data_IF_192605486892
#
_entry.id   IF_192605486892
#
_cell.length_a   1.000
_cell.length_b   1.000
_cell.length_c   1.000
_cell.angle_alpha   90.00
_cell.angle_beta   90.00
_cell.angle_gamma   90.00
#
_symmetry.space_group_name_H-M   'P 1'
#
loop_
_entity.id
_entity.type
_entity.pdbx_description
1 polymer ?
#
# COMPACT_ATOMS: atom_id res chain seq x y z
N UNK A 1 -16.85 -0.18 -4.37
CA UNK A 1 -15.68 -0.37 -4.83
C UNK A 1 -15.71 -1.60 -6.07
N UNK A 2 -14.85 -1.62 -6.71
CA UNK A 2 -14.66 -2.97 -7.89
C UNK A 2 -14.03 -3.80 -7.22
N UNK A 3 -14.54 -5.20 -7.52
CA UNK A 3 -14.27 -6.56 -6.92
C UNK A 3 -12.41 -6.16 -7.30
N UNK A 4 -11.85 -6.33 -5.90
CA UNK A 4 -10.41 -7.39 -6.58
C UNK A 4 -10.55 -8.44 -7.29
N UNK A 5 -9.72 -8.31 -8.45
CA UNK A 5 -9.24 -9.80 -9.22
C UNK A 5 -8.04 -10.46 -8.93
N UNK A 6 -8.19 -11.73 -8.24
CA UNK A 6 -7.52 -12.47 -7.89
C UNK A 6 -7.36 -13.84 -8.92
N UNK A 7 -5.98 -13.99 -9.28
CA UNK A 7 -5.58 -15.48 -9.75
C UNK A 7 -4.81 -15.78 -8.75
N UNK A 8 -5.18 -17.34 -9.21
CA UNK A 8 -4.27 -18.34 -8.02
C UNK A 8 -3.94 -19.19 -9.00
N UNK A 9 -2.58 -19.82 -9.69
CA UNK A 9 -2.27 -20.42 -10.35
C UNK A 9 -1.30 -21.72 -8.94
N UNK A 10 -1.83 -22.59 -9.25
CA UNK A 10 -0.64 -24.20 -8.33
C UNK A 10 -1.09 -25.29 -9.51
N UNK A 11 -0.20 -26.31 -8.99
CA UNK A 11 -0.19 -27.26 -10.46
C UNK A 11 -1.56 -28.26 -9.77
N UNK A 12 -1.33 -28.38 -8.63
CA UNK A 12 -2.26 -29.57 -7.86
C UNK A 12 -3.58 -29.05 -7.42
N UNK A 13 -4.29 -30.00 -8.18
CA UNK A 13 -6.11 -29.55 -7.77
C UNK A 13 -6.36 -29.98 -6.40
N UNK A 14 -6.00 -30.03 -5.63
CA UNK A 14 -6.57 -30.25 -4.22
C UNK A 14 -6.07 -29.24 -3.27
N UNK A 15 -5.03 -28.50 -3.70
CA UNK A 15 -3.91 -27.07 -3.15
C UNK A 15 -4.91 -26.07 -3.43
N UNK A 16 -5.26 -25.85 -5.02
CA UNK A 16 -6.05 -24.83 -5.70
C UNK A 16 -7.62 -24.63 -4.59
N UNK A 17 -8.29 -25.44 -4.44
CA UNK A 17 -9.81 -25.75 -3.94
C UNK A 17 -9.55 -25.18 -2.33
N UNK A 18 -8.03 -25.73 -1.47
CA UNK A 18 -7.95 -24.97 -0.27
C UNK A 18 -7.36 -23.58 -0.12
N UNK A 19 -6.22 -23.55 -1.49
CA UNK A 19 -6.44 -22.29 -1.42
C UNK A 19 -7.30 -21.34 -2.02
N UNK A 20 -8.25 -21.16 -2.98
CA UNK A 20 -9.20 -20.46 -3.04
C UNK A 20 -10.40 -20.27 -2.09
N UNK A 21 -10.84 -21.50 -1.16
CA UNK A 21 -11.26 -21.08 0.11
C UNK A 21 -10.82 -20.22 0.86
N UNK A 22 -9.24 -20.29 1.12
CA UNK A 22 -8.57 -19.48 2.54
C UNK A 22 -8.65 -17.97 2.21
N UNK A 23 -8.18 -17.96 0.30
CA UNK A 23 -8.41 -16.32 0.20
C UNK A 23 -9.34 -15.84 0.59
N UNK A 24 -10.70 -16.06 0.30
CA UNK A 24 -11.84 -15.96 -0.01
C UNK A 24 -12.14 -15.23 1.25
N UNK A 25 -12.20 -16.62 2.13
CA UNK A 25 -12.60 -15.94 3.58
C UNK A 25 -11.35 -15.26 4.32
N UNK A 26 -10.66 -15.19 3.81
CA UNK A 26 -9.52 -14.02 4.37
C UNK A 26 -9.64 -12.37 3.56
N UNK A 27 -10.22 -12.54 2.41
CA UNK A 27 -10.74 -11.17 2.25
C UNK A 27 -12.36 -10.63 2.78
N UNK A 28 -13.05 -11.94 2.83
CA UNK A 28 -14.55 -11.67 3.42
C UNK A 28 -14.11 -11.65 4.95
N UNK A 29 -13.36 -12.10 5.73
CA UNK A 29 -13.43 -11.66 6.81
C UNK A 29 -13.06 -9.68 7.44
N UNK A 30 -12.37 -9.24 6.20
CA UNK A 30 -12.35 -7.58 6.15
C UNK A 30 -12.83 -6.84 5.46
N UNK A 31 -14.32 -7.68 5.52
CA UNK A 31 -15.63 -7.11 4.25
C UNK A 31 -15.18 -6.72 2.87
N UNK A 32 -13.97 -6.99 2.14
CA UNK A 32 -13.32 -6.78 1.11
C UNK A 32 -14.08 -8.18 -0.23
N UNK A 33 -15.02 -7.68 -1.17
CA UNK A 33 -15.39 -8.10 -2.49
C UNK A 33 -13.85 -8.68 -3.43
N UNK A 34 -14.32 -10.06 -3.65
CA UNK A 34 -12.96 -10.48 -4.55
C UNK A 34 -13.43 -11.46 -5.64
N UNK A 35 -12.90 -11.56 -7.09
CA UNK A 35 -13.20 -11.99 -8.19
C UNK A 35 -12.16 -13.03 -8.09
N UNK A 36 -12.27 -14.25 -8.11
CA UNK A 36 -10.96 -15.41 -8.04
C UNK A 36 -11.12 -16.71 -9.24
N UNK A 37 -10.18 -16.42 -9.89
CA UNK A 37 -10.00 -16.97 -11.03
C UNK A 37 -8.71 -18.08 -10.68
N UNK A 38 -9.28 -19.61 -10.73
CA UNK A 38 -7.92 -20.60 -10.84
C UNK A 38 -7.30 -21.19 -11.86
N UNK A 39 -6.43 -21.35 -12.00
CA UNK A 39 -5.49 -22.03 -13.00
C UNK A 39 -4.50 -23.43 -12.21
N UNK A 40 -4.35 -24.39 -13.27
CA UNK A 40 -3.78 -25.04 -13.08
C UNK A 40 -1.95 -25.15 -13.82
N UNK A 41 -2.08 -24.42 -14.70
CA UNK A 41 -0.63 -24.32 -15.27
C UNK A 41 -0.02 -22.86 -15.82
N UNK A 42 0.72 -22.69 -16.32
CA UNK A 42 0.98 -21.21 -16.81
C UNK A 42 0.34 -20.89 -18.02
N UNK A 43 0.42 -21.34 -18.67
CA UNK A 43 -0.74 -21.14 -20.31
C UNK A 43 -1.56 -20.71 -19.83
N UNK A 44 -2.49 -21.32 -19.71
CA UNK A 44 -4.26 -20.82 -19.11
C UNK A 44 -4.40 -19.30 -18.84
N UNK A 45 -3.11 -19.35 -17.19
CA UNK A 45 -3.05 -18.15 -16.63
C UNK A 45 -2.46 -17.31 -17.73
N UNK A 46 -1.91 -17.37 -18.51
CA UNK A 46 -1.15 -16.44 -19.50
C UNK A 46 -1.81 -15.98 -20.80
N UNK A 47 -2.99 -16.47 -21.57
CA UNK A 47 -4.01 -16.28 -22.07
C UNK A 47 -4.81 -15.50 -21.26
N UNK A 48 -5.40 -15.64 -20.08
CA UNK A 48 -6.36 -15.04 -19.12
C UNK A 48 -6.03 -13.56 -18.80
N UNK A 49 -4.72 -13.54 -18.72
CA UNK A 49 -3.89 -12.29 -18.14
C UNK A 49 -3.72 -11.46 -19.50
N UNK A 50 -4.23 -11.99 -20.70
CA UNK A 50 -3.91 -11.01 -22.29
C UNK A 50 -5.50 -10.59 -22.08
N UNK A 51 -6.55 -10.84 -21.86
CA UNK A 51 -7.89 -10.51 -21.69
C UNK A 51 -8.39 -9.49 -20.60
N UNK A 52 -8.02 -9.88 -18.93
CA UNK A 52 -8.39 -9.39 -17.97
C UNK A 52 -6.53 -8.90 -17.39
N UNK A 53 -7.38 -8.34 -16.51
CA UNK A 53 -6.26 -7.31 -15.27
C UNK A 53 -6.40 -8.05 -14.10
N UNK A 54 -5.58 -8.89 -13.81
CA UNK A 54 -5.81 -9.05 -12.55
C UNK A 54 -4.72 -7.86 -11.27
N UNK A 55 -5.26 -7.79 -10.36
CA UNK A 55 -4.71 -6.68 -8.87
C UNK A 55 -3.67 -7.62 -8.58
N UNK A 56 -3.85 -9.03 -8.39
CA UNK A 56 -3.07 -10.23 -7.46
C UNK A 56 -3.35 -11.21 -7.63
N UNK A 57 -2.01 -11.84 -7.85
CA UNK A 57 -2.06 -13.17 -8.57
C UNK A 57 -0.77 -14.04 -7.29
N UNK A 58 -1.58 -15.36 -6.73
CA UNK A 58 -0.83 -16.46 -6.09
C UNK A 58 -0.17 -17.50 -6.84
N UNK A 59 0.89 -17.43 -6.87
CA UNK A 59 1.67 -18.23 -7.93
C UNK A 59 3.01 -19.33 -7.26
N UNK A 60 2.45 -20.44 -7.45
CA UNK A 60 3.06 -21.66 -7.09
C UNK A 60 4.67 -21.02 -8.13
N UNK A 61 5.50 -21.36 -7.16
CA UNK A 61 6.90 -21.55 -8.16
C UNK A 61 7.35 -22.80 -8.51
N UNK A 62 6.81 -23.87 -7.70
CA UNK A 62 7.28 -25.70 -9.02
C UNK A 62 5.74 -25.77 -9.65
N UNK A 63 6.06 -25.41 -10.60
CA UNK A 63 4.98 -26.10 -11.46
C UNK A 63 5.26 -26.53 -12.94
N UNK A 64 4.94 -27.37 -13.47
CA UNK A 64 5.34 -28.14 -14.48
C UNK A 64 5.34 -27.22 -15.85
N UNK A 65 6.00 -27.44 -17.14
CA UNK A 65 6.77 -26.76 -18.21
C UNK A 65 7.56 -25.26 -18.07
N UNK A 66 6.76 -24.39 -17.24
CA UNK A 66 6.97 -23.16 -16.77
C UNK A 66 7.18 -22.90 -15.78
N UNK A 67 8.92 -22.35 -14.67
CA UNK A 67 8.85 -21.98 -13.32
C UNK A 67 8.47 -21.04 -12.96
N UNK A 68 7.53 -20.73 -11.43
CA UNK A 68 6.51 -19.56 -11.79
C UNK A 68 7.84 -18.27 -11.28
N UNK A 69 8.75 -18.71 -11.05
CA UNK A 69 9.72 -17.09 -11.28
C UNK A 69 9.99 -17.00 -12.63
N UNK A 70 10.30 -18.23 -13.19
CA UNK A 70 10.10 -17.48 -15.06
C UNK A 70 9.24 -17.03 -15.41
N UNK A 71 8.08 -17.49 -14.74
CA UNK A 71 6.87 -16.39 -15.45
C UNK A 71 6.85 -15.23 -15.40
N UNK A 72 6.61 -15.16 -13.54
CA UNK A 72 7.01 -13.90 -13.04
C UNK A 72 7.68 -12.75 -14.17
N UNK A 73 9.01 -13.26 -14.27
CA UNK A 73 9.94 -12.57 -14.97
C UNK A 73 9.30 -12.26 -16.30
N UNK A 74 8.97 -12.66 -17.43
CA UNK A 74 7.85 -12.69 -17.85
C UNK A 74 6.48 -11.52 -18.00
N UNK A 75 5.79 -11.93 -16.91
CA UNK A 75 5.24 -10.43 -16.42
C UNK A 75 5.56 -9.56 -16.41
N UNK A 76 6.80 -8.96 -15.35
CA UNK A 76 7.68 -7.94 -15.53
C UNK A 76 8.12 -7.08 -16.69
N UNK A 77 8.99 -8.45 -18.09
CA UNK A 77 9.27 -7.68 -19.33
C UNK A 77 8.21 -7.58 -20.19
N UNK A 78 6.87 -7.72 -19.70
CA UNK A 78 5.66 -7.18 -20.58
C UNK A 78 5.21 -5.80 -19.37
N UNK A 79 5.90 -5.44 -18.69
CA UNK A 79 5.20 -4.67 -17.86
C UNK A 79 4.18 -4.87 -17.16
N UNK A 80 3.23 -5.85 -17.04
CA UNK A 80 2.55 -6.42 -15.94
C UNK A 80 2.43 -6.35 -14.85
N UNK A 81 1.88 -5.11 -13.96
CA UNK A 81 1.65 -4.91 -12.56
C UNK A 81 1.27 -5.35 -11.85
N UNK A 82 0.59 -6.53 -11.99
CA UNK A 82 0.00 -7.25 -10.75
C UNK A 82 0.93 -7.92 -9.88
N UNK A 83 0.49 -7.63 -9.22
CA UNK A 83 0.83 -8.39 -7.40
C UNK A 83 1.33 -9.98 -7.15
N UNK A 84 2.35 -10.19 -7.37
CA UNK A 84 2.74 -11.21 -7.12
C UNK A 84 3.06 -11.75 -5.63
N UNK A 85 2.48 -12.68 -5.22
CA UNK A 85 2.21 -13.44 -4.16
C UNK A 85 3.09 -14.88 -4.50
N UNK A 86 3.99 -15.50 -4.40
CA UNK A 86 4.72 -16.59 -4.21
C UNK A 86 4.73 -17.56 -3.61
N UNK A 87 4.09 -18.74 -3.75
CA UNK A 87 3.82 -19.67 -2.58
C UNK A 87 4.16 -21.05 -3.01
N UNK A 88 5.19 -21.90 -1.88
CA UNK A 88 6.04 -22.71 -2.30
C UNK A 88 6.45 -23.29 -1.14
N UNK A 89 6.43 -24.76 -1.65
CA UNK A 89 7.33 -25.45 -0.21
C UNK A 89 8.91 -25.05 0.26
N UNK A 90 9.67 -24.56 -1.03
CA UNK A 90 10.85 -24.45 -1.09
C UNK A 90 11.29 -22.78 -0.80
N UNK A 91 11.53 -23.17 0.67
CA UNK A 91 12.03 -21.69 1.09
C UNK A 91 13.64 -21.11 0.49
N UNK A 92 14.56 -22.28 0.04
CA UNK A 92 15.94 -21.75 -0.68
C UNK A 92 15.51 -21.23 -2.10
N UNK A 93 14.34 -21.10 -2.84
CA UNK A 93 13.87 -20.17 -3.83
C UNK A 93 13.85 -18.29 -3.23
N UNK A 94 13.42 -18.21 -1.96
CA UNK A 94 13.05 -16.98 -2.34
C UNK A 94 14.17 -15.91 -2.96
N UNK A 95 15.20 -15.90 -2.73
CA UNK A 95 16.19 -15.44 -2.89
C UNK A 95 16.08 -15.16 -4.91
N UNK A 96 15.68 -16.01 -5.27
CA UNK A 96 16.12 -16.12 -6.88
C UNK A 96 14.58 -15.48 -7.23
N UNK A 97 13.83 -15.28 -6.57
CA UNK A 97 12.07 -14.54 -6.76
C UNK A 97 12.46 -12.85 -6.28
N UNK A 98 13.71 -12.40 -5.98
CA UNK A 98 13.30 -11.37 -5.55
C UNK A 98 13.87 -10.55 -6.96
N UNK A 99 13.92 -10.99 -8.25
CA UNK A 99 14.56 -10.68 -9.25
C UNK A 99 12.87 -10.19 -9.90
N UNK A 100 12.37 -10.88 -9.33
CA UNK A 100 10.76 -10.18 -10.32
C UNK A 100 10.11 -9.42 -9.39
N UNK A 101 10.58 -9.29 -8.25
CA UNK A 101 9.91 -7.60 -7.42
C UNK A 101 8.59 -8.51 -6.71
N UNK A 102 8.47 -9.63 -6.15
CA UNK A 102 6.73 -9.72 -5.83
C UNK A 102 6.37 -8.92 -4.70
N UNK A 103 5.34 -8.98 -4.42
CA UNK A 103 4.52 -8.63 -2.95
C UNK A 103 5.37 -9.00 -1.99
N UNK A 104 5.11 -10.18 -1.85
CA UNK A 104 5.36 -11.21 -1.10
C UNK A 104 5.54 -12.83 -1.11
N UNK A 105 5.74 -13.92 -0.27
CA UNK A 105 6.01 -15.13 -0.04
C UNK A 105 5.48 -15.40 0.82
N UNK A 106 4.54 -16.65 0.19
CA UNK A 106 3.95 -17.75 1.30
C UNK A 106 4.07 -18.91 1.10
N UNK A 107 4.79 -19.25 2.56
CA UNK A 107 4.93 -20.78 2.81
C UNK A 107 4.18 -22.04 2.65
N UNK A 108 4.10 -22.91 1.96
CA UNK A 108 3.11 -24.03 2.10
C UNK A 108 2.73 -24.24 3.08
N UNK A 109 4.28 -24.58 4.15
CA UNK A 109 3.63 -25.28 5.57
C UNK A 109 3.52 -24.49 6.61
N UNK A 110 3.04 -23.13 5.88
CA UNK A 110 2.95 -22.20 7.18
C UNK A 110 1.43 -21.30 6.24
N UNK A 111 0.70 -21.98 5.27
CA UNK A 111 0.66 -21.06 4.22
C UNK A 111 -0.89 -20.10 5.03
N UNK A 112 -1.93 -20.72 6.18
CA UNK A 112 -2.48 -19.74 6.41
C UNK A 112 -2.65 -18.70 7.09
N UNK A 113 -1.15 -19.01 8.14
CA UNK A 113 -0.53 -17.95 8.98
C UNK A 113 0.16 -16.72 7.93
N UNK A 114 0.67 -17.29 6.91
CA UNK A 114 1.59 -16.70 6.02
C UNK A 114 0.26 -15.07 5.06
N UNK A 115 -0.67 -16.37 4.35
CA UNK A 115 -1.70 -15.68 3.92
C UNK A 115 -2.46 -14.84 4.58
N UNK A 116 -2.63 -14.37 6.09
CA UNK A 116 -3.08 -13.42 6.68
C UNK A 116 -2.65 -12.39 6.83
N UNK A 117 -1.34 -12.43 6.98
CA UNK A 117 -0.17 -11.43 6.62
C UNK A 117 0.03 -10.64 5.72
N UNK A 118 -0.05 -11.60 4.60
CA UNK A 118 0.38 -10.92 3.12
C UNK A 118 -1.22 -10.12 2.75
N UNK A 119 -2.28 -11.07 2.91
CA UNK A 119 -3.74 -10.02 2.64
C UNK A 119 -3.84 -8.77 3.37
N UNK A 120 -3.13 -8.86 4.85
CA UNK A 120 -3.53 -7.47 5.69
C UNK A 120 -2.21 -6.49 4.57
N UNK A 121 -0.97 -6.98 4.55
CA UNK A 121 -0.21 -6.01 4.13
C UNK A 121 -0.50 -5.37 2.76
N UNK A 122 -1.54 -6.06 1.91
CA UNK A 122 -1.92 -5.71 0.26
C UNK A 122 -2.98 -5.00 0.65
N UNK A 123 -3.85 -5.16 1.64
CA UNK A 123 -4.83 -3.91 1.68
C UNK A 123 -4.13 -2.91 2.50
N UNK A 124 -3.65 -2.94 3.14
CA UNK A 124 -2.96 -1.40 3.83
C UNK A 124 -2.31 -0.78 2.51
N UNK A 125 -1.53 -1.87 1.64
CA UNK A 125 -1.05 -0.87 -0.06
C UNK A 125 -2.00 -0.08 -0.77
N UNK A 126 -3.14 -0.85 -1.03
CA UNK A 126 -4.43 -0.31 -1.79
C UNK A 126 -4.73 0.56 -0.68
N UNK A 127 -4.91 0.23 0.67
CA UNK A 127 -5.25 1.92 0.99
C UNK A 127 -4.62 3.26 0.71
N UNK A 128 -3.67 2.80 0.67
CA UNK A 128 -2.19 3.97 1.26
C UNK A 128 -2.29 4.32 -0.77
N UNK A 129 -2.38 3.65 -1.97
CA UNK A 129 -2.70 3.94 -3.04
C UNK A 129 -3.67 4.83 -3.34
N UNK A 130 -5.07 4.64 -2.90
CA UNK A 130 -6.55 5.32 -2.99
C UNK A 130 -6.18 6.84 -1.88
N UNK A 131 -5.36 6.78 -1.55
CA UNK A 131 -4.63 8.02 -0.83
C UNK A 131 -4.03 9.41 -1.77
N UNK A 132 -4.10 8.89 -2.97
CA UNK A 132 -3.55 9.52 -4.36
C UNK A 132 -1.74 9.87 -4.55
N UNK A 133 -1.39 10.95 -5.14
CA UNK A 133 -0.19 11.33 -5.01
C UNK A 133 0.19 12.48 -5.03
N UNK A 134 1.09 13.38 -4.93
CA UNK A 134 1.38 14.73 -5.13
C UNK A 134 3.18 14.52 -6.37
N UNK A 135 2.10 15.20 -7.32
CA UNK A 135 3.28 15.39 -8.71
C UNK A 135 4.22 16.72 -8.27
N UNK A 136 5.29 16.54 -7.85
CA UNK A 136 6.79 17.55 -7.52
C UNK A 136 6.93 17.41 -8.75
N UNK A 137 7.07 18.82 -9.33
CA UNK A 137 8.15 20.07 -10.18
C UNK A 137 9.45 19.89 -9.86
N UNK A 138 10.50 19.80 -9.70
CA UNK A 138 11.88 20.11 -9.50
C UNK A 138 12.73 20.07 -10.95
N UNK A 139 13.78 20.90 -10.73
CA UNK A 139 14.57 21.05 -11.80
C UNK A 139 15.53 20.14 -12.37
N UNK A 140 15.36 18.67 -11.44
CA UNK A 140 15.80 17.18 -11.51
C UNK A 140 14.81 16.69 -12.39
N UNK A 141 13.25 17.16 -12.45
CA UNK A 141 12.23 16.11 -13.65
C UNK A 141 11.02 16.37 -12.54
N UNK A 142 10.48 15.38 -13.14
CA UNK A 142 8.87 15.01 -12.74
C UNK A 142 8.84 14.24 -11.67
N UNK A 143 8.64 14.38 -10.13
CA UNK A 143 8.25 13.10 -9.36
C UNK A 143 7.05 12.81 -9.07
N UNK A 144 6.18 11.40 -8.79
CA UNK A 144 5.36 11.02 -8.19
C UNK A 144 5.69 10.43 -6.75
N UNK A 145 4.96 10.92 -5.69
CA UNK A 145 4.90 11.24 -4.67
C UNK A 145 3.56 10.70 -3.92
N UNK A 146 3.59 9.11 -3.43
CA UNK A 146 2.51 8.67 -3.06
C UNK A 146 2.28 9.43 -1.49
N UNK A 147 0.72 10.24 -1.20
CA UNK A 147 0.71 10.85 -0.11
C UNK A 147 0.50 9.64 1.02
N UNK A 148 0.72 8.49 0.97
CA UNK A 148 1.12 7.62 1.69
C UNK A 148 2.37 8.05 2.45
N UNK A 149 3.44 8.32 1.86
CA UNK A 149 4.83 8.30 2.43
C UNK A 149 5.23 9.98 2.66
N UNK A 150 4.54 11.05 2.38
CA UNK A 150 4.35 12.14 3.06
C UNK A 150 4.16 12.10 4.11
N UNK A 151 4.97 12.58 5.37
CA UNK A 151 4.41 12.59 6.81
C UNK A 151 4.03 13.91 7.14
N UNK A 152 4.74 15.32 6.75
CA UNK A 152 4.16 16.43 6.40
C UNK A 152 4.74 17.06 5.89
N UNK A 153 4.30 18.53 5.28
CA UNK A 153 4.93 19.09 4.41
C UNK A 153 5.16 21.12 5.68
N UNK A 154 6.56 21.12 6.06
CA UNK A 154 7.02 21.84 6.43
C UNK A 154 7.72 23.28 5.39
N UNK A 155 6.94 24.63 6.20
CA UNK A 155 7.44 26.09 5.61
C UNK A 155 8.74 26.43 5.37
N UNK A 156 9.55 26.22 4.74
CA UNK A 156 11.01 27.28 4.71
C UNK A 156 11.31 27.97 3.54
N UNK A 157 10.78 29.72 4.05
CA UNK A 157 11.07 30.51 3.35
C UNK A 157 10.12 30.73 2.34
N UNK A 158 10.00 30.93 1.67
CA UNK A 158 8.94 30.85 0.26
C UNK A 158 8.81 29.44 0.01
N UNK A 159 9.36 28.03 0.44
CA UNK A 159 8.94 27.14 -0.63
C UNK A 159 8.46 26.02 0.87
N UNK A 160 7.94 24.83 0.15
CA UNK A 160 7.59 23.96 1.74
C UNK A 160 8.60 23.23 1.01
N UNK A 161 8.63 22.23 2.22
CA UNK A 161 9.85 21.11 1.80
C UNK A 161 8.45 20.04 2.20
N UNK A 162 8.67 18.61 2.04
CA UNK A 162 8.08 17.40 2.04
C UNK A 162 9.04 16.42 2.48
N UNK A 163 8.27 15.78 3.91
CA UNK A 163 9.22 15.32 4.86
C UNK A 163 8.47 14.01 4.19
N UNK A 164 9.09 12.65 4.02
CA UNK A 164 8.91 11.80 4.04
C UNK A 164 9.13 10.48 5.28
N UNK A 165 8.35 9.53 5.09
CA UNK A 165 8.30 8.47 6.03
C UNK A 165 9.74 7.87 5.18
N UNK A 166 10.78 7.46 6.34
CA UNK A 166 11.53 6.61 6.40
C UNK A 166 13.01 6.98 5.31
N UNK A 167 12.51 8.38 5.27
CA UNK A 167 14.09 9.53 4.25
C UNK A 167 14.25 10.65 5.15
N UNK A 168 14.95 11.02 5.49
CA UNK A 168 15.91 11.73 6.04
C UNK A 168 15.74 12.97 4.93
N UNK A 169 16.35 12.79 3.32
CA UNK A 169 15.94 13.95 2.61
C UNK A 169 14.53 14.05 2.24
N UNK A 170 14.47 16.11 2.39
CA UNK A 170 13.19 16.25 1.57
C UNK A 170 13.18 16.82 0.69
N UNK A 171 12.13 17.35 0.23
CA UNK A 171 12.02 17.42 -1.47
C UNK A 171 11.04 18.89 -0.85
N UNK A 172 11.64 19.98 -2.04
CA UNK A 172 11.39 21.17 -1.74
C UNK A 172 10.10 20.79 -2.86
N UNK A 173 8.94 21.61 -2.57
CA UNK A 173 7.59 22.33 -3.65
C UNK A 173 7.48 23.84 -3.26
N UNK A 174 7.57 24.15 -5.03
CA UNK A 174 7.04 25.68 -4.73
C UNK A 174 5.33 25.72 -4.96
N UNK A 175 4.79 25.68 -3.84
CA UNK A 175 3.18 25.88 -3.43
C UNK A 175 3.24 26.50 -2.04
N UNK A 176 1.96 27.59 -2.16
CA UNK A 176 1.85 27.75 -0.67
C UNK A 176 0.91 27.37 0.16
N UNK A 177 1.55 26.82 1.45
CA UNK A 177 0.69 26.33 2.44
C UNK A 177 -0.69 26.02 2.48
N UNK A 178 -1.73 27.32 2.05
CA UNK A 178 -2.84 27.31 2.13
C UNK A 178 -3.80 26.79 1.26
N UNK A 179 -2.59 26.83 -0.12
CA UNK A 179 -3.11 25.75 -1.41
C UNK A 179 -3.05 24.49 -1.50
N UNK A 180 -1.99 23.63 -0.54
CA UNK A 180 -1.78 22.34 -0.18
C UNK A 180 -2.66 22.03 0.89
N UNK A 181 -2.97 22.82 1.99
CA UNK A 181 -3.85 22.63 2.90
C UNK A 181 -5.59 22.56 1.74
N UNK A 182 -5.28 23.54 0.65
CA UNK A 182 -6.92 23.31 0.42
C UNK A 182 -7.06 22.21 -0.63
N UNK A 183 -5.83 21.52 -1.09
CA UNK A 183 -5.68 20.47 -2.28
C UNK A 183 -5.81 19.12 -1.36
N UNK A 184 -5.09 18.69 -0.26
CA UNK A 184 -4.64 18.23 0.78
C UNK A 184 -5.30 17.80 2.20
N UNK A 185 -6.02 18.92 2.08
CA UNK A 185 -7.28 18.63 3.55
C UNK A 185 -8.22 17.63 3.35
N UNK A 186 -8.82 17.26 2.59
CA UNK A 186 -9.75 16.31 1.89
C UNK A 186 -9.47 14.88 2.07
N UNK A 187 -7.58 14.88 1.74
CA UNK A 187 -6.83 13.65 1.53
C UNK A 187 -6.35 13.41 3.22
N UNK A 188 -6.93 13.70 4.28
CA UNK A 188 -6.16 13.77 5.09
C UNK A 188 -5.01 14.02 5.94
N UNK A 189 -4.73 15.60 5.27
CA UNK A 189 -3.93 16.50 5.50
C UNK A 189 -4.28 17.63 7.07
N UNK A 190 -3.87 17.68 8.01
CA UNK A 190 -4.51 18.72 8.99
C UNK A 190 -3.44 19.96 9.33
N UNK A 191 -3.49 21.06 8.78
CA UNK A 191 -3.17 22.39 9.55
C UNK A 191 -2.67 22.47 11.11
N UNK A 192 -1.51 21.93 11.19
CA UNK A 192 -1.03 21.70 13.18
C UNK A 192 -0.67 23.31 12.97
N UNK A 193 0.08 23.82 12.62
CA UNK A 193 0.76 25.21 12.58
C UNK A 193 0.79 25.87 11.05
N UNK A 194 0.92 27.06 11.65
CA UNK A 194 0.37 27.99 10.65
C UNK A 194 1.96 27.96 9.00
N UNK A 195 3.09 27.02 9.65
CA UNK A 195 4.15 26.56 8.75
C UNK A 195 4.14 24.91 8.69
N UNK A 196 2.87 24.37 9.41
CA UNK A 196 2.96 22.92 9.08
C UNK A 196 1.59 22.10 8.70
N UNK A 197 1.74 21.28 7.76
CA UNK A 197 0.78 20.27 7.26
C UNK A 197 0.78 18.86 7.57
N UNK A 198 0.02 18.19 7.97
CA UNK A 198 0.25 16.58 8.82
C UNK A 198 -0.36 15.83 8.41
N UNK A 199 -0.07 15.02 7.71
CA UNK A 199 -0.89 13.68 7.21
C UNK A 199 -1.46 12.94 8.49
N UNK A 200 -2.58 12.69 8.72
CA UNK A 200 -3.16 12.18 10.10
C UNK A 200 -2.82 10.84 10.14
N UNK A 201 -2.22 10.17 9.51
CA UNK A 201 -1.88 8.86 9.48
C UNK A 201 -0.39 8.49 10.66
N UNK A 202 0.65 9.89 10.58
CA UNK A 202 1.39 9.80 11.28
C UNK A 202 1.13 10.38 12.28
N UNK A 203 0.17 10.94 12.68
CA UNK A 203 -0.39 11.26 14.52
C UNK A 203 -0.14 10.18 15.10
N UNK A 204 0.81 10.04 16.06
CA UNK A 204 0.40 9.20 17.73
C UNK A 204 -0.29 9.58 18.21
N UNK A 205 0.02 11.02 18.93
CA UNK A 205 -0.35 11.89 20.13
C UNK A 205 -0.53 13.39 19.37
N UNK A 206 -2.09 14.16 19.79
CA UNK A 206 -1.95 14.86 19.89
C UNK A 206 -2.21 15.27 21.49
N UNK A 207 -0.91 16.37 21.85
CA UNK A 207 -0.70 17.00 23.33
C UNK A 207 -1.32 18.24 23.15
N UNK A 208 -0.82 19.15 24.68
CA UNK A 208 -1.34 20.49 24.77
C UNK A 208 -0.60 21.56 24.07
N UNK A 209 0.53 21.42 23.13
CA UNK A 209 1.49 22.62 22.31
C UNK A 209 2.28 21.67 21.37
N UNK A 210 2.09 20.21 20.92
CA UNK A 210 2.64 19.45 19.84
C UNK A 210 1.72 18.12 19.52
N UNK A 211 2.43 17.88 18.52
CA UNK A 211 2.13 16.65 18.02
C UNK A 211 2.88 15.67 17.56
N UNK A 212 2.92 14.57 18.46
CA UNK A 212 3.85 13.67 18.62
C UNK A 212 3.72 12.31 17.50
N UNK A 213 4.56 12.19 16.15
CA UNK A 213 4.24 11.25 14.86
C UNK A 213 4.37 9.79 15.39
N UNK A 214 3.89 9.04 14.58
CA UNK A 214 4.36 7.95 14.87
C UNK A 214 6.22 7.28 14.95
N UNK A 215 6.77 7.76 14.35
CA UNK A 215 8.33 7.61 14.35
C UNK A 215 8.83 8.48 15.55
N UNK A 216 8.51 9.20 16.46
CA UNK A 216 8.27 9.99 17.54
C UNK A 216 8.93 11.25 17.56
N UNK A 217 9.08 11.42 16.35
CA UNK A 217 9.53 13.53 16.03
C UNK A 217 7.77 14.10 16.57
N UNK A 218 8.30 15.33 16.75
CA UNK A 218 7.70 16.18 17.59
C UNK A 218 7.22 17.38 17.19
N UNK A 219 6.12 18.02 16.97
CA UNK A 219 5.94 18.53 15.58
C UNK A 219 5.27 20.23 16.70
N UNK A 220 5.38 21.02 16.27
CA UNK A 220 4.63 22.39 17.07
C UNK A 220 3.21 22.43 16.43
N UNK A 221 2.56 22.49 17.75
CA UNK A 221 0.89 22.77 17.27
C UNK A 221 0.27 24.07 17.70
N UNK A 222 -0.40 24.79 17.07
CA UNK A 222 -1.41 26.18 17.56
C UNK A 222 -2.04 25.98 18.31
N UNK A 223 -1.86 26.53 19.62
CA UNK A 223 -2.27 26.56 20.89
C UNK A 223 -3.94 27.04 20.14
N UNK A 224 -3.67 27.65 19.73
CA UNK A 224 -5.41 28.51 19.21
C UNK A 224 -6.69 27.97 18.43
N UNK A 225 -5.89 26.93 18.05
CA UNK A 225 -6.41 25.63 16.89
C UNK A 225 -6.47 23.96 17.36
N UNK A 226 -6.08 24.05 18.95
CA UNK A 226 -6.36 22.66 19.44
C UNK A 226 -7.37 21.92 19.08
N UNK A 227 -7.81 22.29 19.60
CA UNK A 227 -9.59 22.16 19.49
C UNK A 227 -10.18 21.79 18.39
N UNK A 228 -10.24 22.44 17.48
CA UNK A 228 -10.89 22.38 15.56
C UNK A 228 -9.46 20.96 15.39
N UNK A 229 -8.24 21.35 15.67
CA UNK A 229 -7.31 20.05 15.12
C UNK A 229 -7.62 18.56 15.98
N UNK A 230 -7.95 18.75 17.06
CA UNK A 230 -8.64 17.46 17.58
C UNK A 230 -9.69 17.08 16.69
N UNK A 231 -10.74 17.76 17.06
CA UNK A 231 -12.07 17.36 16.23
C UNK A 231 -11.94 16.98 14.53
N UNK A 232 -11.05 17.40 14.08
CA UNK A 232 -10.37 17.03 12.64
C UNK A 232 -9.91 15.80 12.85
N UNK A 233 -8.96 15.46 13.69
CA UNK A 233 -7.88 14.77 13.36
C UNK A 233 -9.32 13.07 13.76
N UNK A 234 -9.85 13.16 14.98
CA UNK A 234 -11.22 12.32 15.43
C UNK A 234 -12.02 12.03 13.79
N UNK A 235 -12.69 12.95 13.23
CA UNK A 235 -13.30 12.77 12.19
C UNK A 235 -12.63 11.62 11.07
N UNK A 236 -11.00 12.06 11.04
CA UNK A 236 -10.65 11.09 9.91
C UNK A 236 -10.59 9.76 10.77
N UNK A 237 -10.29 9.54 11.69
CA UNK A 237 -10.02 8.22 12.52
C UNK A 237 -11.33 7.75 12.04
N UNK A 238 -13.02 7.94 12.52
CA UNK A 238 -13.99 7.73 12.10
C UNK A 238 -14.09 6.90 10.71
N UNK A 239 -13.55 8.28 9.98
CA UNK A 239 -13.72 7.72 8.70
C UNK A 239 -12.80 6.32 7.99
N UNK A 240 -11.52 6.35 8.74
CA UNK A 240 -10.64 5.35 8.61
C UNK A 240 -11.30 3.67 9.46
N UNK A 241 -12.13 3.53 9.82
CA UNK A 241 -12.91 2.38 11.07
C UNK A 241 -12.00 2.34 12.14
N UNK A 242 -11.28 3.43 12.68
CA UNK A 242 -10.46 3.59 14.19
C UNK A 242 -11.93 3.33 15.03
N UNK A 243 -12.07 2.40 16.47
CA UNK A 243 -12.63 2.53 17.25
C UNK A 243 -12.35 3.57 18.45
N UNK A 244 -13.23 4.68 18.95
CA UNK A 244 -12.66 5.51 19.54
C UNK A 244 -13.53 5.00 20.97
N UNK A 245 -12.66 5.15 21.82
CA UNK A 245 -13.03 4.16 23.42
C UNK A 245 -13.23 6.00 24.45
#
# INVERSE_FOLDING_TARGET
>A
MDAIRVAICVDEDNIVDIMLSAVRTAFAKRGVSVEIETFTSAEPLWRSMKLRIFDLLFLDIEMPKIDGIEFGERLRRNNDRTEIVYVSAREDRVFDAFKVRPFDFIRKSNFLGDLSKVINNYLAMLESRKGGTVTVLSKSGIMNVPLSDVKYFEGYGKTQLIHLAGKKETINVNRSMEKLEEDLGPKGFIRIHKGILVNYRFISRILVSDVELTDGEVLPLSRRKVTAIKARYLELLRGGGSVIL
#
